data_IF_592148929810
#
_entry.id   IF_592148929810
#
_cell.length_a   1.000
_cell.length_b   1.000
_cell.length_c   1.000
_cell.angle_alpha   90.00
_cell.angle_beta   90.00
_cell.angle_gamma   90.00
#
_symmetry.space_group_name_H-M   'P 1'
#
loop_
_entity.id
_entity.type
_entity.pdbx_description
1 polymer ?
#
# COMPACT_ATOMS: atom_id res chain seq x y z
N UNK A 1 -4.55 -16.95 -5.10
CA UNK A 1 -3.64 -15.86 -5.12
C UNK A 1 -2.62 -15.91 -3.56
N UNK A 2 -1.76 -15.71 -3.64
CA UNK A 2 -0.85 -15.81 -2.58
C UNK A 2 -1.27 -14.27 -1.19
N UNK A 3 -1.37 -14.79 -0.32
CA UNK A 3 -1.81 -13.69 0.69
C UNK A 3 -1.09 -12.67 1.04
N UNK A 4 0.29 -12.95 0.64
CA UNK A 4 1.15 -11.46 0.68
C UNK A 4 0.92 -10.86 -0.30
N UNK A 5 0.45 -10.87 -1.58
CA UNK A 5 0.10 -10.13 -2.64
C UNK A 5 -1.22 -9.64 -2.77
N UNK A 6 -1.89 -10.60 -1.74
CA UNK A 6 -3.38 -10.08 -1.97
C UNK A 6 -3.27 -9.02 -0.37
N UNK A 7 -2.73 -8.71 0.16
CA UNK A 7 -2.60 -8.12 1.61
C UNK A 7 -1.71 -6.60 0.73
N UNK A 8 -0.85 -6.82 -0.11
CA UNK A 8 -0.07 -5.95 -0.72
C UNK A 8 -0.78 -4.87 -1.49
N UNK A 9 -1.54 -5.29 -2.18
CA UNK A 9 -3.00 -4.79 -2.87
C UNK A 9 -3.95 -4.34 -2.19
N UNK A 10 -4.22 -4.68 -0.85
CA UNK A 10 -5.50 -4.30 -0.11
C UNK A 10 -4.63 -2.70 0.34
N UNK A 11 -3.60 -3.38 0.97
CA UNK A 11 -2.93 -1.83 1.74
C UNK A 11 -2.55 -0.24 0.79
N UNK A 12 -1.69 -0.99 -0.41
CA UNK A 12 -1.77 -0.19 -1.19
C UNK A 12 -2.96 0.60 -1.53
N UNK A 13 -4.46 -0.49 -1.98
CA UNK A 13 -5.59 0.77 -2.35
C UNK A 13 -5.93 1.25 -1.05
N UNK A 14 -5.73 1.27 0.15
CA UNK A 14 -5.73 1.92 1.32
C UNK A 14 -5.64 3.09 1.28
N UNK A 15 -4.34 2.88 1.09
CA UNK A 15 -3.22 4.30 0.88
C UNK A 15 -3.97 5.64 0.16
N UNK A 16 -4.34 5.12 -1.12
CA UNK A 16 -4.99 5.75 -2.41
C UNK A 16 -6.76 5.54 -2.16
N UNK A 17 -7.14 5.32 -1.00
CA UNK A 17 -8.68 5.48 -0.10
C UNK A 17 -8.22 6.91 0.35
N UNK A 18 -7.41 6.48 1.08
CA UNK A 18 -7.25 7.44 2.62
C UNK A 18 -6.40 9.10 1.92
N UNK A 19 -5.62 8.66 0.59
CA UNK A 19 -5.78 10.30 -0.05
C UNK A 19 -6.73 10.70 -0.74
N UNK A 20 -7.63 10.17 -0.88
CA UNK A 20 -8.78 10.68 -1.88
C UNK A 20 -9.66 11.13 -0.64
N UNK A 21 -10.09 10.25 0.37
CA UNK A 21 -10.88 10.63 1.66
C UNK A 21 -10.90 12.06 1.81
N UNK A 22 -9.68 11.96 2.45
CA UNK A 22 -9.47 13.83 2.77
C UNK A 22 -10.02 14.91 2.06
N UNK A 23 -10.06 14.45 0.66
CA UNK A 23 -10.81 15.69 -0.19
C UNK A 23 -12.30 16.03 0.05
N UNK A 24 -13.10 15.08 0.48
CA UNK A 24 -14.50 15.39 1.43
C UNK A 24 -14.42 16.01 2.51
N UNK A 25 -13.36 16.11 3.06
CA UNK A 25 -13.22 16.50 4.73
C UNK A 25 -12.99 17.94 4.61
N UNK A 26 -14.01 18.71 5.09
CA UNK A 26 -13.60 20.54 5.02
C UNK A 26 -13.11 20.59 6.76
N UNK A 27 -13.59 19.99 7.67
CA UNK A 27 -13.40 20.81 8.74
C UNK A 27 -13.59 19.37 10.06
N UNK A 28 -12.76 19.32 10.90
CA UNK A 28 -11.74 20.07 11.66
C UNK A 28 -10.70 19.64 10.64
N UNK A 29 -9.55 20.60 10.88
CA UNK A 29 -8.40 20.54 10.13
C UNK A 29 -7.19 19.45 10.32
N UNK A 30 -6.94 19.08 11.39
CA UNK A 30 -6.59 17.70 11.72
C UNK A 30 -6.83 16.59 11.17
N UNK A 31 -8.60 16.18 10.65
CA UNK A 31 -8.75 15.40 10.42
C UNK A 31 -8.06 15.13 8.61
N UNK A 32 -7.66 16.37 8.23
CA UNK A 32 -7.68 16.42 6.31
C UNK A 32 -5.95 15.55 6.37
N UNK A 33 -5.53 15.34 7.08
CA UNK A 33 -4.39 14.44 7.05
C UNK A 33 -4.27 13.19 6.72
N UNK A 34 -3.70 12.74 5.35
CA UNK A 34 -4.17 11.42 4.61
C UNK A 34 -3.24 10.51 5.29
N UNK A 35 -2.37 10.99 5.96
CA UNK A 35 -0.96 9.86 7.10
C UNK A 35 -2.22 9.26 7.72
N UNK A 36 -3.14 10.23 8.80
CA UNK A 36 -3.66 9.51 9.70
C UNK A 36 -4.84 8.38 9.35
N UNK A 37 -5.42 8.77 7.81
CA UNK A 37 -6.56 8.14 7.27
C UNK A 37 -5.71 6.63 7.29
N UNK A 38 -4.69 6.91 6.37
CA UNK A 38 -4.03 5.58 6.19
C UNK A 38 -3.38 4.46 7.28
N UNK A 39 -2.77 5.24 8.69
CA UNK A 39 -2.81 4.73 9.94
C UNK A 39 -4.21 4.60 10.38
N UNK A 40 -4.87 4.63 10.21
CA UNK A 40 -6.56 4.01 10.50
C UNK A 40 -6.88 3.25 9.92
N UNK A 41 -6.92 3.19 8.47
CA UNK A 41 -7.45 1.94 7.61
C UNK A 41 -6.31 1.12 7.61
N UNK A 42 -4.95 0.94 7.92
CA UNK A 42 -3.90 0.38 8.24
C UNK A 42 -4.27 -0.68 9.49
N UNK A 43 -4.64 -0.38 10.59
CA UNK A 43 -4.95 -0.53 11.88
C UNK A 43 -6.33 -0.93 11.83
N UNK A 44 -7.57 -0.57 11.17
CA UNK A 44 -8.68 -1.32 11.07
C UNK A 44 -8.59 -2.82 9.62
N UNK A 45 -7.93 -2.71 8.79
CA UNK A 45 -7.28 -4.01 8.03
C UNK A 45 -6.86 -5.20 8.71
N UNK A 46 -5.61 -4.62 9.55
CA UNK A 46 -4.57 -5.52 10.66
C UNK A 46 -5.92 -6.04 12.06
N UNK A 47 -7.11 -5.04 12.23
CA UNK A 47 -7.60 -5.77 12.99
C UNK A 47 -8.88 -6.37 12.95
N UNK A 48 -9.16 -6.03 11.26
CA UNK A 48 -10.42 -7.05 11.05
C UNK A 48 -9.82 -8.35 10.34
N UNK A 49 -8.78 -8.97 10.04
CA UNK A 49 -7.76 -9.81 9.30
C UNK A 49 -7.60 -11.09 10.63
N UNK A 50 -6.84 -9.62 11.66
CA UNK A 50 -6.68 -10.91 13.29
C UNK A 50 -7.99 -11.32 13.42
N UNK A 51 -9.04 -10.74 13.89
CA UNK A 51 -10.13 -10.64 14.08
C UNK A 51 -10.89 -12.36 13.59
N UNK A 52 -10.73 -11.94 12.47
CA UNK A 52 -11.51 -12.97 11.67
C UNK A 52 -10.53 -14.35 11.49
N UNK A 53 -9.52 -14.55 11.97
CA UNK A 53 -8.15 -15.57 11.82
C UNK A 53 -7.16 -15.39 10.57
N UNK A 54 -7.84 -14.56 9.80
CA UNK A 54 -7.12 -14.82 8.53
C UNK A 54 -5.30 -14.43 8.95
N UNK A 55 -4.95 -14.60 9.86
CA UNK A 55 -3.36 -14.07 9.97
C UNK A 55 -3.10 -15.48 11.10
N UNK A 56 -1.85 -15.35 10.70
CA UNK A 56 -1.08 -16.69 11.57
C UNK A 56 -1.57 -18.10 11.52
N UNK A 57 -1.83 -18.18 10.14
CA UNK A 57 -2.05 -19.68 9.75
C UNK A 57 -0.87 -20.59 9.92
N UNK A 58 -0.85 -22.03 10.38
CA UNK A 58 0.11 -22.51 10.02
C UNK A 58 0.51 -22.64 8.38
N UNK A 59 2.01 -22.57 8.15
CA UNK A 59 2.77 -22.25 6.98
C UNK A 59 2.62 -20.79 6.42
N UNK A 60 1.71 -19.80 7.02
CA UNK A 60 1.52 -18.60 5.95
C UNK A 60 2.33 -17.53 6.65
N UNK A 61 3.51 -18.19 6.61
CA UNK A 61 5.16 -17.54 7.17
C UNK A 61 5.96 -16.82 5.48
N UNK A 62 6.32 -15.88 5.78
CA UNK A 62 7.72 -15.34 4.59
C UNK A 62 8.21 -15.06 5.69
N UNK A 63 9.57 -16.03 5.46
CA UNK A 63 10.74 -15.18 6.75
C UNK A 63 10.36 -15.42 7.76
N UNK A 64 9.80 -16.14 8.30
CA UNK A 64 9.18 -15.98 9.99
C UNK A 64 8.22 -15.17 10.15
N UNK A 65 8.36 -14.03 9.51
CA UNK A 65 6.61 -12.94 9.75
C UNK A 65 5.36 -13.78 8.55
N UNK A 66 4.55 -13.39 9.51
CA UNK A 66 3.43 -13.55 8.73
C UNK A 66 2.78 -12.74 7.51
N UNK A 67 2.75 -13.39 6.56
CA UNK A 67 2.50 -12.78 4.94
C UNK A 67 1.39 -11.68 4.83
N UNK A 68 0.63 -12.15 5.60
CA UNK A 68 -0.40 -10.58 5.27
C UNK A 68 0.36 -9.46 6.27
N UNK A 69 0.62 -9.71 6.93
CA UNK A 69 1.44 -8.48 7.83
C UNK A 69 2.48 -7.68 6.63
N UNK A 70 3.60 -8.95 6.69
CA UNK A 70 4.65 -8.03 5.19
C UNK A 70 3.85 -7.50 3.91
N UNK A 71 2.83 -8.10 3.58
CA UNK A 71 1.98 -7.71 2.17
C UNK A 71 1.05 -6.18 3.15
N UNK A 72 0.84 -6.31 3.87
CA UNK A 72 0.40 -4.95 4.60
C UNK A 72 1.32 -4.11 4.59
N UNK A 73 2.59 -4.01 5.19
CA UNK A 73 3.41 -3.11 5.79
C UNK A 73 4.26 -2.58 4.43
N UNK A 74 4.84 -3.54 3.49
CA UNK A 74 4.74 -3.63 1.51
C UNK A 74 4.11 -2.22 1.09
N UNK A 75 2.56 -3.01 0.88
CA UNK A 75 1.74 -2.23 0.28
C UNK A 75 1.28 -1.23 0.80
N UNK A 76 1.69 -0.49 1.75
CA UNK A 76 1.69 1.01 2.44
C UNK A 76 2.86 1.67 1.73
N UNK A 77 4.23 1.26 1.87
CA UNK A 77 5.54 1.68 1.84
C UNK A 77 5.30 1.87 0.16
N UNK A 78 5.19 0.88 -0.54
CA UNK A 78 5.60 1.26 -2.29
C UNK A 78 4.24 1.68 -2.78
N UNK A 79 2.97 2.55 -2.05
CA UNK A 79 2.02 3.45 -2.17
C UNK A 79 2.42 4.40 -2.20
N UNK A 80 2.90 4.52 -0.95
CA UNK A 80 3.99 6.41 0.16
C UNK A 80 4.30 6.82 -0.82
N UNK A 81 5.90 5.89 -1.52
CA UNK A 81 6.59 5.80 -2.10
C UNK A 81 6.40 6.31 -3.87
N UNK A 82 5.74 5.75 -4.55
CA UNK A 82 5.04 6.15 -5.56
C UNK A 82 4.01 7.75 -5.31
N UNK A 83 3.89 7.99 -4.41
CA UNK A 83 3.33 9.35 -4.18
C UNK A 83 4.78 10.69 -3.85
N UNK A 84 5.51 9.68 -3.15
CA UNK A 84 7.08 10.84 -3.04
C UNK A 84 7.20 10.98 -4.39
N UNK A 85 7.59 9.87 -4.96
CA UNK A 85 8.10 9.84 -6.66
C UNK A 85 7.04 10.84 -7.47
N UNK A 86 5.84 11.16 -7.39
CA UNK A 86 5.19 12.19 -8.20
C UNK A 86 5.53 13.61 -7.44
N UNK A 87 5.22 13.27 -6.21
CA UNK A 87 6.15 14.89 -6.11
C UNK A 87 7.31 15.19 -6.52
N UNK A 88 8.70 14.15 -6.37
CA UNK A 88 9.89 14.94 -6.98
C UNK A 88 10.20 14.90 -8.02
N UNK A 89 9.14 14.28 -9.02
CA UNK A 89 9.01 14.51 -10.57
C UNK A 89 8.66 16.30 -10.51
N UNK A 90 7.55 16.35 -10.08
CA UNK A 90 6.74 17.85 -9.78
C UNK A 90 7.83 18.91 -9.36
N UNK A 91 8.64 18.45 -8.82
CA UNK A 91 9.27 19.23 -7.87
C UNK A 91 10.77 19.98 -9.22
N UNK A 92 10.72 18.50 -9.54
CA UNK A 92 12.29 19.08 -10.62
C UNK A 92 11.58 19.01 -12.77
N UNK A 93 10.31 19.53 -12.17
CA UNK A 93 9.19 19.53 -13.80
C UNK A 93 9.07 21.14 -13.39
N UNK A 94 9.30 21.85 -12.58
CA UNK A 94 8.70 23.43 -12.41
C UNK A 94 6.84 23.19 -12.33
N UNK A 95 6.50 21.94 -11.19
CA UNK A 95 5.31 22.10 -10.89
C UNK A 95 4.86 20.77 -11.78
N UNK A 96 5.08 20.49 -12.87
CA UNK A 96 4.08 19.96 -14.28
C UNK A 96 4.45 18.72 -13.87
N UNK A 97 2.70 18.04 -14.56
CA UNK A 97 2.92 16.81 -14.61
C UNK A 97 4.14 16.09 -16.04
N UNK A 98 4.94 14.85 -16.12
CA UNK A 98 5.18 14.65 -17.19
C UNK A 98 3.94 13.93 -18.15
N UNK A 99 3.04 13.17 -17.70
CA UNK A 99 1.71 12.63 -18.49
C UNK A 99 0.49 12.68 -17.61
N UNK A 100 -0.89 12.42 -18.03
CA UNK A 100 -2.13 12.38 -17.67
C UNK A 100 -1.85 11.32 -16.55
N UNK A 101 -2.89 11.38 -15.37
CA UNK A 101 -2.58 10.70 -14.07
C UNK A 101 -1.52 9.94 -13.67
N UNK A 102 -0.17 10.47 -13.48
CA UNK A 102 1.06 10.82 -13.05
C UNK A 102 0.53 10.07 -11.31
N UNK A 103 -0.06 11.36 -10.40
CA UNK A 103 0.07 10.64 -9.47
C UNK A 103 -0.78 9.22 -8.93
N UNK A 104 -1.14 8.77 -10.00
CA UNK A 104 -2.11 6.91 -9.98
C UNK A 104 -1.31 6.10 -10.19
N UNK A 105 -0.79 6.50 -11.84
CA UNK A 105 0.05 5.82 -12.38
C UNK A 105 1.04 5.08 -11.93
N UNK A 106 1.61 6.07 -11.46
CA UNK A 106 3.21 6.10 -10.74
C UNK A 106 3.28 4.91 -9.57
N UNK A 107 2.37 5.26 -8.35
CA UNK A 107 1.74 4.14 -7.94
C UNK A 107 1.66 2.80 -8.03
N UNK A 108 0.41 2.61 -8.98
CA UNK A 108 -0.01 1.74 -9.60
C UNK A 108 1.19 0.62 -10.07
N UNK A 109 1.91 1.52 -11.02
CA UNK A 109 3.44 0.71 -11.51
C UNK A 109 4.38 0.09 -10.54
N UNK A 110 4.21 1.00 -9.54
CA UNK A 110 5.43 0.51 -8.21
C UNK A 110 4.53 -1.00 -7.78
N UNK A 111 2.97 -0.43 -7.62
CA UNK A 111 2.71 -1.96 -6.66
C UNK A 111 2.68 -2.94 -7.51
N UNK A 112 2.58 -3.09 -9.00
CA UNK A 112 2.34 -3.96 -10.00
C UNK A 112 3.61 -4.70 -10.27
N UNK A 113 5.12 -3.77 -10.32
CA UNK A 113 6.61 -4.20 -9.94
C UNK A 113 6.85 -5.07 -8.79
N UNK A 114 6.59 -4.23 -7.66
CA UNK A 114 6.50 -4.98 -6.56
C UNK A 114 6.00 -6.66 -6.56
N UNK A 115 4.64 -6.42 -6.34
CA UNK A 115 3.89 -7.78 -6.84
C UNK A 115 4.33 -8.70 -7.86
N UNK A 116 4.56 -8.46 -9.08
CA UNK A 116 5.68 -9.35 -10.01
C UNK A 116 6.87 -9.85 -9.03
N UNK A 117 7.58 -8.97 -8.48
CA UNK A 117 8.83 -9.23 -7.67
C UNK A 117 8.75 -10.45 -6.50
N UNK A 118 7.82 -10.17 -6.42
CA UNK A 118 7.63 -11.03 -5.12
C UNK A 118 6.52 -12.46 -5.51
N UNK A 119 6.07 -12.22 -6.36
CA UNK A 119 5.79 -13.75 -7.13
C UNK A 119 6.71 -14.56 -7.58
N UNK A 120 7.68 -13.79 -8.09
CA UNK A 120 8.83 -14.82 -8.33
C UNK A 120 9.64 -15.31 -7.21
N UNK A 121 9.94 -13.95 -6.42
CA UNK A 121 10.89 -14.28 -5.07
C UNK A 121 9.65 -15.73 -4.35
N UNK A 122 8.80 -15.50 -4.13
CA UNK A 122 7.23 -16.97 -3.29
C UNK A 122 7.75 -17.94 -4.34
N UNK A 123 7.63 -17.75 -5.68
CA UNK A 123 7.80 -19.26 -6.63
C UNK A 123 9.40 -19.90 -6.14
N UNK A 124 9.89 -19.40 -6.26
CA UNK A 124 11.78 -19.31 -6.03
C UNK A 124 12.01 -19.63 -4.77
N UNK A 125 11.44 -19.56 -3.66
CA UNK A 125 11.90 -19.79 -2.02
C UNK A 125 10.24 -21.16 -1.20
N UNK A 126 9.83 -21.82 -2.55
CA UNK A 126 9.71 -22.80 -2.34
C UNK A 126 10.16 -23.86 -1.66
N UNK A 127 10.41 -23.85 -0.62
CA UNK A 127 11.10 -24.88 0.45
C UNK A 127 9.73 -25.90 1.10
#
# INVERSE_FOLDING_TARGET
VDDLLTALWISGLNVAISFWFVTFIKKPKFLRNPLLWTAIMFVSTYGYLAATKQMYHKNNTFMHVDKVLVGLVLGTLVWLLGIGIDKLIRKYNNGKVLFFYQKVIVPLFLLLATSGLFAVLIKNIRI
#
